data_IF_083517661256
#
_entry.id   IF_083517661256
#
_cell.length_a   1.000
_cell.length_b   1.000
_cell.length_c   1.000
_cell.angle_alpha   90.00
_cell.angle_beta   90.00
_cell.angle_gamma   90.00
#
_symmetry.space_group_name_H-M   'P 1'
#
loop_
_entity.id
_entity.type
_entity.pdbx_description
1 polymer ?
#
# COMPACT_ATOMS: atom_id res chain seq x y z
N UNK A 1 -7.89 -18.58 3.33
CA UNK A 1 -7.12 -19.43 3.41
C UNK A 1 -7.88 -20.64 2.13
N UNK A 2 -8.99 -20.88 2.65
CA UNK A 2 -9.82 -22.34 2.45
C UNK A 2 -9.88 -22.51 0.54
N UNK A 3 -10.36 -21.28 -0.28
CA UNK A 3 -10.44 -20.80 -1.27
C UNK A 3 -8.65 -21.26 -2.13
N UNK A 4 -7.83 -21.41 -1.14
CA UNK A 4 -6.34 -21.58 -1.95
C UNK A 4 -5.73 -23.44 -1.81
N UNK A 5 -6.14 -23.51 -0.31
CA UNK A 5 -5.73 -24.82 -0.08
C UNK A 5 -5.74 -26.26 -1.28
N UNK A 6 -6.67 -26.29 -1.73
CA UNK A 6 -6.62 -27.22 -2.98
C UNK A 6 -5.92 -26.56 -4.27
N UNK A 7 -5.54 -25.51 -4.11
CA UNK A 7 -5.15 -25.26 -5.17
C UNK A 7 -3.82 -25.15 -6.05
N UNK A 8 -3.10 -25.58 -7.26
CA UNK A 8 -1.78 -25.77 -7.16
C UNK A 8 -0.74 -24.38 -7.83
N UNK A 9 0.30 -24.47 -7.09
CA UNK A 9 0.50 -23.51 -7.35
C UNK A 9 1.39 -22.37 -8.47
N UNK A 10 0.95 -23.21 -9.94
CA UNK A 10 0.96 -22.71 -11.06
C UNK A 10 -0.31 -21.84 -11.30
N UNK A 11 -1.05 -22.54 -10.59
CA UNK A 11 -3.10 -21.61 -11.06
C UNK A 11 -2.74 -20.41 -9.81
N UNK A 12 -2.12 -20.60 -8.79
CA UNK A 12 -2.00 -19.25 -7.95
C UNK A 12 -1.17 -18.08 -8.34
N UNK A 13 -0.30 -18.47 -9.39
CA UNK A 13 0.29 -17.07 -10.23
C UNK A 13 -0.23 -16.81 -11.15
N UNK A 14 -1.39 -16.89 -11.35
CA UNK A 14 -2.79 -16.72 -12.71
C UNK A 14 -3.64 -15.74 -12.02
N UNK A 15 -3.95 -14.82 -13.02
CA UNK A 15 -4.76 -13.71 -12.88
C UNK A 15 -4.80 -12.69 -11.95
N UNK A 16 -5.53 -12.81 -11.38
CA UNK A 16 -6.20 -11.99 -9.85
C UNK A 16 -5.36 -12.60 -8.24
N UNK A 17 -5.10 -14.05 -8.55
CA UNK A 17 -4.70 -14.87 -7.35
C UNK A 17 -3.77 -14.64 -6.59
N UNK A 18 -2.67 -13.91 -7.28
CA UNK A 18 -1.56 -13.28 -6.88
C UNK A 18 -1.35 -12.35 -5.52
N UNK A 19 -2.29 -11.49 -5.97
CA UNK A 19 -2.34 -9.95 -5.27
C UNK A 19 -3.78 -10.78 -4.02
N UNK A 20 -4.38 -11.87 -4.46
CA UNK A 20 -5.39 -12.09 -3.67
C UNK A 20 -4.85 -13.32 -2.22
N UNK A 21 -3.85 -13.66 -2.60
CA UNK A 21 -2.76 -14.19 -1.89
C UNK A 21 -1.67 -13.03 -0.67
N UNK A 22 -1.56 -12.14 -1.18
CA UNK A 22 -0.55 -11.50 -0.90
C UNK A 22 -1.54 -10.61 0.15
N UNK A 23 -2.95 -10.14 -0.27
CA UNK A 23 -3.85 -9.24 0.20
C UNK A 23 -4.00 -9.95 2.06
N UNK A 24 -4.70 -11.34 1.36
CA UNK A 24 -4.80 -11.80 2.40
C UNK A 24 -4.09 -12.22 3.59
N UNK A 25 -2.77 -12.36 3.11
CA UNK A 25 -1.53 -12.31 4.21
C UNK A 25 -1.31 -11.41 4.91
N UNK A 26 -1.52 -10.31 4.01
CA UNK A 26 -1.59 -8.78 4.80
C UNK A 26 -2.63 -8.84 6.06
N UNK A 27 -3.91 -8.92 5.58
CA UNK A 27 -4.87 -9.05 6.17
C UNK A 27 -5.11 -10.04 7.36
N UNK A 28 -4.48 -10.84 7.77
CA UNK A 28 -4.03 -12.02 8.46
C UNK A 28 -3.18 -11.20 9.36
N UNK A 29 -2.56 -11.28 9.07
CA UNK A 29 -1.02 -10.20 9.83
C UNK A 29 -1.20 -9.46 10.64
N UNK A 30 -2.18 -8.41 9.53
CA UNK A 30 -2.47 -6.88 10.72
C UNK A 30 -3.46 -7.19 11.46
N UNK A 31 -4.47 -8.21 11.64
CA UNK A 31 -5.47 -9.23 12.34
C UNK A 31 -5.11 -9.86 14.11
N UNK A 32 -3.85 -10.77 13.53
CA UNK A 32 -2.63 -11.12 14.58
C UNK A 32 -1.95 -9.71 15.06
N UNK A 33 -1.77 -9.13 14.96
CA UNK A 33 -1.12 -7.85 15.24
C UNK A 33 -1.82 -6.92 16.20
N UNK A 34 -2.72 -6.72 15.60
CA UNK A 34 -3.98 -5.68 16.28
C UNK A 34 -4.98 -6.28 16.81
N UNK A 35 -4.91 -7.83 17.37
CA UNK A 35 -6.70 -8.09 17.37
C UNK A 35 -6.27 -9.22 18.60
N UNK A 36 -5.58 -10.33 18.20
CA UNK A 36 -4.87 -11.49 18.90
C UNK A 36 -3.64 -11.44 19.52
N UNK A 37 -2.67 -10.16 19.58
CA UNK A 37 -1.60 -9.66 19.84
C UNK A 37 -0.78 -10.84 19.90
N UNK A 38 -0.72 -12.05 18.85
CA UNK A 38 0.43 -13.22 18.81
C UNK A 38 -0.03 -13.77 17.18
N UNK A 39 1.27 -14.38 16.98
CA UNK A 39 1.27 -14.79 15.27
C UNK A 39 0.24 -16.29 15.48
N UNK A 40 -0.49 -16.54 14.72
CA UNK A 40 -1.37 -17.25 14.28
C UNK A 40 -1.36 -18.78 13.14
N UNK A 41 -1.73 -19.55 13.76
CA UNK A 41 -1.00 -20.95 12.31
C UNK A 41 -1.79 -20.34 11.16
N UNK A 42 -3.09 -19.71 11.10
CA UNK A 42 -3.65 -19.30 9.57
C UNK A 42 -2.75 -18.11 9.25
N UNK A 43 -2.58 -17.38 9.69
CA UNK A 43 -0.95 -16.39 9.25
C UNK A 43 0.70 -16.65 8.59
N UNK A 44 0.97 -18.31 9.52
CA UNK A 44 2.12 -18.29 8.86
C UNK A 44 2.04 -19.69 7.97
N UNK A 45 0.84 -19.93 7.87
CA UNK A 45 0.66 -20.83 6.49
C UNK A 45 -0.11 -19.60 5.27
N UNK A 46 -0.53 -18.78 5.24
CA UNK A 46 -0.84 -17.25 4.53
C UNK A 46 0.48 -16.74 3.88
N UNK A 47 1.17 -16.75 4.82
CA UNK A 47 2.91 -16.16 4.32
C UNK A 47 3.84 -17.46 4.01
N UNK A 48 3.41 -18.43 4.05
CA UNK A 48 4.10 -19.64 3.19
C UNK A 48 4.15 -19.67 2.03
N UNK A 49 2.65 -19.68 1.96
CA UNK A 49 1.43 -20.12 0.60
C UNK A 49 2.12 -18.39 -0.41
N UNK A 50 1.88 -17.06 0.32
CA UNK A 50 2.63 -16.56 -0.38
C UNK A 50 3.82 -16.38 -0.69
N UNK A 51 4.93 -16.81 -0.04
CA UNK A 51 6.42 -17.26 -0.45
C UNK A 51 6.70 -18.03 -1.50
N UNK A 52 5.86 -19.40 -1.13
CA UNK A 52 6.02 -20.25 -2.48
C UNK A 52 5.86 -19.64 -4.07
N UNK A 53 4.69 -18.84 -4.09
CA UNK A 53 3.97 -18.74 -5.42
C UNK A 53 5.26 -17.05 -6.01
N UNK A 54 5.92 -16.81 -4.95
CA UNK A 54 6.99 -15.70 -5.50
C UNK A 54 7.84 -15.91 -6.06
N UNK A 55 8.01 -15.37 -7.54
CA UNK A 55 8.78 -15.18 -8.41
C UNK A 55 10.78 -14.70 -7.90
N UNK A 56 11.56 -15.40 -9.23
CA UNK A 56 13.12 -15.43 -9.05
C UNK A 56 13.17 -13.50 -8.77
N UNK A 57 12.56 -12.96 -9.62
CA UNK A 57 12.24 -11.60 -9.53
C UNK A 57 12.34 -11.05 -7.82
N UNK A 58 11.86 -11.58 -7.17
CA UNK A 58 11.23 -10.90 -5.67
C UNK A 58 9.88 -10.55 -5.56
N UNK A 59 8.90 -10.37 -6.78
CA UNK A 59 7.86 -10.00 -7.06
C UNK A 59 6.83 -11.49 -6.77
N UNK A 60 5.62 -11.07 -7.53
CA UNK A 60 4.53 -11.94 -7.84
C UNK A 60 3.77 -11.53 -9.16
N UNK A 61 4.49 -10.79 -10.09
CA UNK A 61 3.58 -10.52 -11.06
C UNK A 61 2.75 -9.45 -10.74
N UNK A 62 2.18 -8.63 -11.50
CA UNK A 62 1.38 -7.63 -11.64
C UNK A 62 0.14 -7.66 -13.02
N UNK A 63 -1.08 -7.44 -12.31
CA UNK A 63 -2.45 -7.43 -13.45
C UNK A 63 -2.34 -5.94 -13.89
N UNK A 64 -1.81 -4.57 -13.20
CA UNK A 64 -1.55 -3.79 -14.30
C UNK A 64 -3.03 -2.86 -14.17
N UNK A 65 -3.92 -3.60 -13.59
CA UNK A 65 -5.32 -3.00 -13.89
C UNK A 65 -6.47 -2.53 -12.94
N UNK A 66 -5.93 -2.76 -11.97
CA UNK A 66 -7.24 -2.04 -10.45
C UNK A 66 -6.20 -1.19 -9.99
N UNK A 67 -6.05 0.15 -10.03
CA UNK A 67 -5.64 1.39 -9.49
C UNK A 67 -6.54 1.64 -8.51
N UNK A 68 -6.17 2.30 -7.45
CA UNK A 68 -4.90 2.09 -6.88
C UNK A 68 -4.07 0.79 -6.23
N UNK A 69 -4.86 -0.13 -6.27
CA UNK A 69 -4.82 -1.47 -5.54
C UNK A 69 -4.01 -2.35 -6.64
N UNK A 70 -3.04 -3.19 -6.92
CA UNK A 70 -2.86 -4.29 -8.16
C UNK A 70 -2.48 -3.38 -9.23
N UNK A 71 -2.14 -2.20 -9.22
CA UNK A 71 -1.58 -1.26 -10.03
C UNK A 71 0.08 -1.66 -10.25
N UNK A 72 0.71 -2.57 -10.06
CA UNK A 72 1.95 -2.51 -10.31
C UNK A 72 2.48 -3.82 -9.37
N UNK A 73 3.56 -4.49 -10.12
CA UNK A 73 4.35 -5.40 -9.25
C UNK A 73 5.22 -4.81 -7.84
N UNK A 74 5.84 -3.63 -8.15
CA UNK A 74 6.02 -2.84 -7.23
C UNK A 74 4.96 -3.08 -5.56
N UNK A 75 3.76 -2.71 -6.25
CA UNK A 75 2.87 -2.55 -4.82
C UNK A 75 2.90 -3.45 -4.67
N UNK A 76 2.47 -4.88 -5.16
CA UNK A 76 2.58 -6.08 -4.56
C UNK A 76 3.24 -6.65 -3.61
N UNK A 77 4.79 -6.14 -4.27
CA UNK A 77 6.00 -5.93 -3.29
C UNK A 77 6.02 -5.59 -2.04
N UNK A 78 5.67 -4.38 -2.32
CA UNK A 78 5.26 -3.08 -0.31
C UNK A 78 4.55 -3.83 0.38
N UNK A 79 3.17 -4.59 -0.10
CA UNK A 79 2.15 -5.20 0.73
C UNK A 79 2.52 -6.47 1.05
N UNK A 80 3.39 -7.49 0.06
CA UNK A 80 3.94 -8.41 0.52
C UNK A 80 4.78 -8.22 2.14
N UNK A 81 5.87 -7.16 1.78
CA UNK A 81 6.95 -6.68 2.81
C UNK A 81 5.98 -6.56 3.98
N UNK A 82 5.01 -5.56 3.84
CA UNK A 82 4.71 -5.27 4.81
C UNK A 82 3.35 -6.15 6.25
N UNK A 83 3.34 -7.12 5.12
CA UNK A 83 2.72 -8.73 5.50
C UNK A 83 3.76 -8.97 6.84
N UNK A 84 4.81 -9.66 6.15
CA UNK A 84 6.36 -10.00 6.51
C UNK A 84 6.12 -9.49 7.88
N UNK A 85 6.48 -8.12 7.84
CA UNK A 85 6.60 -7.11 8.91
C UNK A 85 5.69 -7.03 9.84
N UNK A 86 4.54 -7.29 10.04
CA UNK A 86 3.18 -6.80 10.94
C UNK A 86 3.12 -7.88 11.46
N UNK A 87 3.26 -9.57 10.82
CA UNK A 87 2.81 -10.37 11.61
C UNK A 87 4.14 -10.75 12.48
N UNK A 88 3.52 -10.87 14.00
CA UNK A 88 4.32 -10.73 15.05
C UNK A 88 5.22 -11.84 15.26
N UNK A 89 6.44 -11.35 15.24
CA UNK A 89 7.72 -11.84 15.23
C UNK A 89 8.20 -12.96 14.57
N UNK A 90 7.36 -13.14 13.29
CA UNK A 90 7.88 -13.85 12.36
C UNK A 90 8.74 -13.56 11.30
N UNK A 91 9.55 -12.74 11.42
CA UNK A 91 10.67 -11.52 10.31
C UNK A 91 11.90 -12.40 11.71
N UNK A 92 11.75 -12.22 12.86
CA UNK A 92 12.58 -12.48 14.02
C UNK A 92 13.20 -13.61 14.13
N UNK A 93 11.91 -14.24 14.43
CA UNK A 93 11.88 -15.75 14.55
C UNK A 93 12.37 -16.44 13.33
N UNK A 94 12.38 -16.12 11.76
CA UNK A 94 12.62 -17.00 10.76
C UNK A 94 13.56 -17.73 10.34
N UNK A 95 13.72 -19.23 10.42
CA UNK A 95 14.83 -19.72 10.48
C UNK A 95 15.25 -20.47 9.51
N UNK A 96 13.78 -20.89 8.47
CA UNK A 96 13.58 -21.24 7.06
C UNK A 96 14.43 -21.15 6.06
N UNK A 97 15.49 -21.32 5.33
CA UNK A 97 16.75 -20.97 4.48
C UNK A 97 15.85 -20.68 3.38
N UNK A 98 14.98 -20.81 2.72
CA UNK A 98 13.72 -20.98 1.95
C UNK A 98 13.03 -19.81 1.91
N UNK A 99 12.63 -19.17 3.14
CA UNK A 99 11.74 -17.96 3.50
C UNK A 99 12.41 -16.68 3.83
N UNK A 100 14.06 -17.39 4.46
CA UNK A 100 14.50 -15.96 4.46
C UNK A 100 15.13 -15.68 2.88
N UNK A 101 15.52 -16.83 2.29
CA UNK A 101 15.79 -16.48 0.62
C UNK A 101 14.78 -15.56 -0.02
N UNK A 102 13.60 -15.83 0.46
CA UNK A 102 12.29 -15.26 -0.06
C UNK A 102 12.15 -13.53 0.36
N UNK A 103 12.83 -13.64 1.64
CA UNK A 103 12.55 -12.48 2.31
C UNK A 103 13.45 -10.92 1.55
N UNK A 104 15.22 -11.86 1.21
CA UNK A 104 16.26 -10.90 0.96
C UNK A 104 15.94 -11.07 -0.23
N UNK A 105 15.40 -11.77 -1.45
CA UNK A 105 14.87 -11.49 -2.82
C UNK A 105 13.97 -10.14 -2.59
N UNK A 106 13.07 -10.09 -2.14
CA UNK A 106 11.61 -9.02 -1.92
C UNK A 106 12.41 -7.70 -1.54
N UNK A 107 13.26 -7.80 -0.72
CA UNK A 107 13.65 -6.39 0.17
C UNK A 107 14.69 -6.14 -1.23
N UNK A 108 15.75 -6.82 -1.99
CA UNK A 108 16.61 -6.51 -2.48
C UNK A 108 15.96 -5.81 -3.97
N UNK A 109 14.53 -6.14 -4.35
CA UNK A 109 13.78 -5.89 -5.36
C UNK A 109 13.31 -4.05 -5.08
N UNK A 110 13.08 -4.13 -3.84
CA UNK A 110 12.47 -2.80 -3.35
C UNK A 110 13.57 -2.32 -3.01
N UNK A 111 14.37 -2.25 -3.10
CA UNK A 111 15.91 -1.56 -3.01
C UNK A 111 16.72 -0.81 -3.95
N UNK A 112 16.53 -2.25 -5.18
CA UNK A 112 16.87 -1.32 -6.90
C UNK A 112 16.09 -0.64 -7.39
N UNK A 113 14.91 -1.88 -7.32
CA UNK A 113 13.72 -1.48 -8.27
C UNK A 113 12.88 -0.21 -8.17
N UNK A 114 13.29 0.86 -9.08
CA UNK A 114 12.71 2.26 -8.96
C UNK A 114 11.23 2.57 -8.91
N UNK A 115 10.73 2.65 -7.81
CA UNK A 115 9.01 2.36 -8.09
C UNK A 115 8.55 3.41 -9.45
N UNK A 116 7.57 3.30 -10.09
CA UNK A 116 6.86 3.21 -11.31
C UNK A 116 6.45 4.78 -10.98
N UNK A 117 6.12 5.72 -10.26
CA UNK A 117 5.24 6.39 -9.90
C UNK A 117 5.38 7.13 -8.51
N UNK A 118 5.27 8.42 -7.80
CA UNK A 118 5.09 8.60 -6.73
C UNK A 118 4.11 8.14 -6.09
N UNK A 119 2.87 7.83 -6.07
CA UNK A 119 2.65 6.68 -5.38
C UNK A 119 3.10 5.28 -4.79
N UNK A 120 3.89 5.01 -5.80
CA UNK A 120 4.77 3.49 -5.24
C UNK A 120 5.72 3.69 -4.37
N UNK A 121 6.62 5.43 -4.63
CA UNK A 121 7.19 5.83 -3.38
C UNK A 121 6.70 5.95 -1.74
N UNK A 122 5.24 6.44 -2.11
CA UNK A 122 4.70 6.31 -0.95
C UNK A 122 4.54 4.95 -0.09
N UNK A 123 4.32 3.77 -0.59
CA UNK A 123 3.95 2.68 -0.42
C UNK A 123 5.66 2.30 0.14
N UNK A 124 6.54 2.70 -0.57
CA UNK A 124 7.96 2.25 -0.24
C UNK A 124 8.41 2.70 1.12
N UNK A 125 8.06 3.92 1.39
CA UNK A 125 8.47 4.92 2.46
C UNK A 125 7.13 3.91 4.02
N UNK A 126 6.19 4.01 3.01
CA UNK A 126 5.22 2.87 4.27
C UNK A 126 6.05 1.50 4.73
N UNK A 127 6.62 0.60 3.67
CA UNK A 127 7.27 -0.42 4.20
C UNK A 127 8.60 -0.39 4.85
N UNK A 128 9.58 1.08 4.36
CA UNK A 128 10.63 1.01 4.86
C UNK A 128 10.14 1.68 6.86
N UNK A 129 9.42 2.05 6.96
CA UNK A 129 8.74 2.31 8.15
C UNK A 129 8.67 1.61 9.05
N UNK A 130 8.27 -0.06 8.52
CA UNK A 130 8.17 -1.10 9.07
C UNK A 130 9.35 -1.79 9.17
N UNK A 131 9.68 -2.18 8.14
CA UNK A 131 11.17 -2.41 8.34
C UNK A 131 12.47 -1.40 8.01
N UNK A 132 13.26 -1.22 9.27
CA UNK A 132 14.34 -0.28 9.62
C UNK A 132 15.16 -0.44 8.20
N UNK A 133 15.49 -1.66 8.54
CA UNK A 133 16.69 -2.31 7.48
C UNK A 133 16.37 -2.20 5.60
N UNK A 134 15.10 -1.91 5.79
CA UNK A 134 14.94 -1.87 4.41
C UNK A 134 15.66 -0.93 3.52
N UNK A 135 15.63 0.56 3.84
CA UNK A 135 16.40 1.80 3.39
C UNK A 135 17.03 2.50 4.37
N UNK A 136 18.24 3.15 4.13
CA UNK A 136 18.65 3.72 4.79
C UNK A 136 18.01 5.34 4.84
N UNK A 137 18.36 6.19 5.89
CA UNK A 137 17.86 7.31 6.44
C UNK A 137 17.40 8.41 5.31
N UNK A 138 18.38 8.66 4.52
CA UNK A 138 18.41 9.49 3.64
C UNK A 138 17.97 9.57 2.75
N UNK A 139 17.63 8.00 2.53
CA UNK A 139 16.78 7.70 1.35
C UNK A 139 15.07 7.98 1.84
N UNK A 140 14.51 7.62 2.88
CA UNK A 140 13.41 7.39 3.61
C UNK A 140 13.20 9.02 3.95
N UNK A 141 14.13 10.05 3.93
CA UNK A 141 14.10 11.50 3.85
C UNK A 141 13.51 11.64 2.72
N UNK A 142 14.39 11.30 1.82
CA UNK A 142 13.80 11.97 0.18
C UNK A 142 12.78 11.38 -0.22
N UNK A 143 12.01 10.17 0.22
CA UNK A 143 10.87 9.19 0.19
C UNK A 143 9.42 10.26 1.14
N UNK A 144 9.70 10.82 2.00
CA UNK A 144 9.08 11.99 2.61
C UNK A 144 8.99 12.98 1.73
N UNK A 145 10.19 13.73 1.65
CA UNK A 145 10.09 14.72 1.15
C UNK A 145 9.14 15.02 -0.69
N UNK A 146 9.20 13.49 -1.16
CA UNK A 146 7.95 13.35 -2.28
C UNK A 146 6.50 13.68 -1.75
N UNK A 147 6.27 12.99 -0.60
CA UNK A 147 5.00 13.12 0.28
C UNK A 147 4.57 14.11 0.23
N UNK A 148 5.39 15.00 0.99
CA UNK A 148 5.44 16.53 1.07
C UNK A 148 5.11 17.59 0.00
N UNK A 149 5.98 17.26 -0.86
CA UNK A 149 5.67 18.29 -2.50
C UNK A 149 4.26 17.78 -3.15
N UNK A 150 3.22 16.74 -3.00
CA UNK A 150 2.02 16.79 -3.04
C UNK A 150 0.71 17.49 -2.27
N UNK A 151 1.47 17.97 -1.51
CA UNK A 151 0.61 18.25 -0.05
C UNK A 151 -0.08 19.48 -0.76
N UNK A 152 -1.53 19.95 -0.55
CA UNK A 152 -2.56 20.67 -1.76
C UNK A 152 -2.83 21.93 -0.63
N UNK A 153 -3.08 22.87 -1.00
CA UNK A 153 -3.26 24.14 -0.31
C UNK A 153 -3.90 24.20 1.35
N UNK A 154 -5.10 23.45 0.86
CA UNK A 154 -6.23 22.95 2.01
C UNK A 154 -5.73 22.14 3.00
N UNK A 155 -4.14 21.59 2.83
CA UNK A 155 -3.61 20.65 3.31
C UNK A 155 -3.67 19.25 3.68
N UNK A 156 -4.95 18.88 2.57
CA UNK A 156 -5.03 17.66 1.90
C UNK A 156 -3.53 17.03 1.06
N UNK A 157 -4.10 15.45 0.50
CA UNK A 157 -3.46 15.33 -0.80
C UNK A 157 -4.78 14.64 -1.59
N UNK A 158 -4.13 14.82 -3.13
CA UNK A 158 -4.82 14.26 -3.45
C UNK A 158 -4.38 12.66 -4.53
N UNK A 159 -5.07 11.25 -4.55
CA UNK A 159 -4.84 10.30 -5.27
C UNK A 159 -4.36 10.83 -6.90
N UNK A 160 -4.85 11.11 -7.33
CA UNK A 160 -4.49 12.01 -8.73
C UNK A 160 -3.17 12.69 -8.93
N UNK A 161 -2.28 13.38 -8.25
CA UNK A 161 -1.45 14.18 -8.45
C UNK A 161 -0.17 12.49 -7.91
N UNK A 162 -0.40 11.62 -7.74
CA UNK A 162 0.93 10.73 -7.10
C UNK A 162 1.04 10.22 -8.30
N UNK A 163 0.44 9.73 -9.50
CA UNK A 163 0.67 9.31 -10.94
C UNK A 163 0.04 10.12 -11.96
N UNK A 164 0.72 10.29 -13.37
CA UNK A 164 0.04 10.59 -14.55
C UNK A 164 -0.97 9.45 -14.81
N UNK A 165 -2.50 9.72 -15.75
CA UNK A 165 -2.78 8.90 -16.28
C UNK A 165 -2.77 7.66 -16.91
N UNK A 166 -1.54 7.98 -17.54
CA UNK A 166 -1.14 6.42 -18.19
C UNK A 166 0.07 5.58 -17.27
N UNK A 167 0.35 5.57 -16.26
CA UNK A 167 1.09 5.31 -15.58
C UNK A 167 0.67 4.28 -14.32
N UNK A 168 -0.58 4.76 -14.03
CA UNK A 168 -1.81 4.10 -13.30
C UNK A 168 -2.62 2.74 -14.24
N UNK A 169 -2.12 1.28 -13.58
CA UNK A 169 -2.41 0.08 -14.09
C UNK A 169 -2.38 -0.34 -15.50
N UNK A 170 -0.72 -0.16 -15.77
CA UNK A 170 -0.41 -0.04 -17.07
C UNK A 170 -0.96 0.80 -18.49
N UNK A 171 -1.89 1.52 -17.96
CA UNK A 171 -1.89 2.57 -18.72
C UNK A 171 -3.20 2.24 -19.35
N UNK A 172 -3.92 1.04 -18.73
CA UNK A 172 -5.11 0.83 -19.62
C UNK A 172 -6.69 1.84 -19.20
N UNK A 173 -6.32 2.78 -18.43
CA UNK A 173 -7.15 3.42 -17.83
C UNK A 173 -6.88 5.22 -18.46
N UNK A 174 -5.65 5.36 -19.06
CA UNK A 174 -5.45 6.47 -19.58
C UNK A 174 -5.83 7.60 -19.94
N UNK A 175 -6.84 7.63 -21.45
CA UNK A 175 -7.93 7.75 -21.69
C UNK A 175 -8.60 8.33 -20.76
N UNK A 176 -9.84 7.51 -20.66
CA UNK A 176 -10.85 8.09 -19.54
C UNK A 176 -10.15 9.15 -18.45
N UNK A 177 -8.99 8.53 -17.50
CA UNK A 177 -8.50 9.29 -16.60
C UNK A 177 -8.26 11.08 -17.31
N UNK A 178 -7.64 10.42 -18.26
CA UNK A 178 -7.19 11.74 -18.69
C UNK A 178 -8.13 13.39 -19.30
N UNK A 179 -9.12 12.87 -19.33
CA UNK A 179 -11.13 13.47 -19.71
C UNK A 179 -11.20 13.67 -17.94
N UNK A 180 -11.02 13.70 -17.36
CA UNK A 180 -11.56 13.58 -15.50
C UNK A 180 -11.40 14.66 -15.64
N UNK A 181 -12.13 15.91 -14.72
CA UNK A 181 -12.29 16.71 -14.33
C UNK A 181 -11.09 16.45 -13.02
N UNK A 182 -11.17 15.46 -12.32
CA UNK A 182 -9.93 15.34 -11.12
C UNK A 182 -8.72 15.13 -11.85
N UNK A 183 -8.33 14.70 -12.62
CA UNK A 183 -7.22 15.46 -13.18
C UNK A 183 -6.64 16.60 -13.63
N UNK A 184 -7.53 17.22 -14.36
CA UNK A 184 -7.13 18.53 -14.46
C UNK A 184 -7.42 19.11 -13.45
N UNK A 185 -7.97 19.22 -12.33
CA UNK A 185 -8.35 20.24 -11.19
C UNK A 185 -8.51 19.40 -10.11
N UNK A 186 -7.25 18.46 -9.48
CA UNK A 186 -7.35 17.83 -8.29
C UNK A 186 -7.43 18.40 -7.33
N UNK A 187 -8.56 17.61 -6.12
CA UNK A 187 -9.12 18.07 -5.01
C UNK A 187 -8.24 16.90 -3.92
N UNK A 188 -8.21 17.16 -2.57
CA UNK A 188 -7.95 16.38 -1.63
C UNK A 188 -9.01 15.33 -1.51
N UNK A 189 -8.37 14.53 -1.25
CA UNK A 189 -9.37 13.19 -1.18
C UNK A 189 -8.92 12.31 0.26
N UNK A 190 -10.32 11.48 0.76
CA UNK A 190 -10.11 10.89 2.01
C UNK A 190 -9.04 9.37 1.68
N UNK A 191 -8.96 8.79 0.82
CA UNK A 191 -7.31 7.39 0.35
C UNK A 191 -6.32 8.26 1.03
N UNK A 192 -5.79 9.39 0.20
CA UNK A 192 -4.43 9.75 -0.65
C UNK A 192 -4.13 10.55 1.11
N UNK A 193 -5.28 11.48 1.51
CA UNK A 193 -4.85 12.14 2.78
C UNK A 193 -4.69 11.71 3.94
N UNK A 194 -5.26 10.68 4.39
CA UNK A 194 -5.14 9.73 5.05
C UNK A 194 -3.76 8.78 5.10
N UNK A 195 -3.61 7.94 3.91
CA UNK A 195 -2.92 7.45 3.55
C UNK A 195 -0.98 8.25 3.83
N UNK A 196 -1.33 9.39 3.53
CA UNK A 196 -0.10 10.08 3.88
C UNK A 196 0.02 10.90 4.91
N UNK A 197 -0.66 10.48 5.99
CA UNK A 197 -0.91 11.08 6.95
C UNK A 197 0.16 9.58 8.11
N UNK A 198 -0.74 8.74 7.93
CA UNK A 198 -0.55 7.51 8.48
C UNK A 198 1.26 7.07 8.01
N UNK A 199 1.55 7.16 6.51
CA UNK A 199 3.17 6.95 5.94
C UNK A 199 4.06 8.02 6.98
N UNK A 200 3.82 8.90 6.88
CA UNK A 200 4.32 10.06 7.37
C UNK A 200 4.53 10.00 8.74
N UNK A 201 3.42 10.04 9.54
CA UNK A 201 4.00 9.05 11.25
C UNK A 201 5.02 8.26 11.44
N UNK A 202 4.33 7.14 10.71
CA UNK A 202 5.23 5.91 10.73
C UNK A 202 6.59 6.35 10.54
N UNK A 203 7.39 6.79 9.48
CA UNK A 203 8.28 7.20 8.48
C UNK A 203 8.92 8.52 10.19
N UNK A 204 8.75 8.66 11.25
CA UNK A 204 9.04 9.28 12.03
C UNK A 204 8.45 11.03 12.33
N UNK A 205 7.96 11.59 11.05
CA UNK A 205 7.12 12.91 11.63
C UNK A 205 6.25 13.12 12.65
N UNK A 206 7.08 14.53 13.57
CA UNK A 206 6.42 14.57 14.66
C UNK A 206 4.79 14.59 14.43
N UNK A 207 3.90 14.43 15.47
CA UNK A 207 2.51 14.66 15.24
C UNK A 207 2.20 16.41 15.59
N UNK A 208 3.12 17.17 16.03
CA UNK A 208 3.07 18.60 16.65
C UNK A 208 3.53 19.03 14.94
N UNK A 209 3.71 18.41 13.80
CA UNK A 209 4.59 19.23 12.51
C UNK A 209 3.00 19.82 11.93
N UNK A 210 3.32 21.08 12.08
CA UNK A 210 2.27 22.12 11.50
C UNK A 210 1.78 21.46 10.20
N UNK A 211 2.49 20.85 8.93
CA UNK A 211 1.59 20.62 7.68
C UNK A 211 1.10 18.96 7.89
N UNK A 212 1.44 18.36 8.84
CA UNK A 212 0.23 17.56 9.31
C UNK A 212 -0.78 17.29 10.37
N UNK A 213 -0.60 18.18 11.05
CA UNK A 213 -2.20 19.47 11.52
C UNK A 213 -2.96 19.91 10.71
N UNK A 214 -2.30 20.40 10.01
CA UNK A 214 -3.27 21.15 8.70
C UNK A 214 -4.01 19.33 7.84
N UNK A 215 -3.52 18.41 7.84
CA UNK A 215 -3.93 17.54 7.49
C UNK A 215 -5.07 16.66 7.94
N UNK A 216 -4.52 16.29 9.38
CA UNK A 216 -5.83 16.09 10.18
C UNK A 216 -6.95 17.00 10.27
N UNK A 217 -6.19 18.39 10.02
CA UNK A 217 -7.31 19.48 10.60
C UNK A 217 -8.64 19.16 9.20
N UNK A 218 -8.02 19.05 7.84
CA UNK A 218 -8.61 18.67 6.33
C UNK A 218 -9.51 17.20 6.74
N UNK A 219 -8.79 15.99 7.18
CA UNK A 219 -9.65 15.15 7.62
C UNK A 219 -10.82 14.97 8.47
N UNK A 220 -10.60 15.64 9.66
CA UNK A 220 -11.90 16.28 10.76
C UNK A 220 -12.89 17.14 9.84
N UNK A 221 -12.60 17.79 8.99
CA UNK A 221 -13.23 18.72 8.43
C UNK A 221 -14.14 18.17 6.94
N UNK A 222 -13.79 17.11 6.73
CA UNK A 222 -14.05 16.77 4.82
C UNK A 222 -15.12 14.98 5.63
N UNK A 223 -15.11 14.64 6.83
CA UNK A 223 -15.73 13.10 7.30
C UNK A 223 -17.07 13.68 7.17
N UNK A 224 -17.97 13.16 6.24
CA UNK A 224 -19.46 12.81 6.16
C UNK A 224 -20.17 12.50 7.36
N UNK A 225 -21.63 13.29 7.26
CA UNK A 225 -22.61 12.56 8.35
C UNK A 225 -22.31 10.59 8.75
N UNK A 226 -21.91 10.43 7.31
CA UNK A 226 -22.04 9.02 7.34
C UNK A 226 -20.84 8.28 8.17
N UNK A 227 -19.49 9.18 8.84
CA UNK A 227 -18.76 9.04 9.18
C UNK A 227 -17.60 8.37 7.79
N UNK A 228 -17.95 8.54 6.89
CA UNK A 228 -17.01 8.21 5.88
C UNK A 228 -16.49 9.34 4.73
N UNK A 229 -15.02 8.96 4.14
CA UNK A 229 -14.41 10.01 3.51
C UNK A 229 -14.72 9.61 2.06
N UNK A 230 -14.73 10.23 1.26
CA UNK A 230 -14.68 10.22 -0.31
C UNK A 230 -13.26 10.00 -1.01
N UNK A 231 -13.13 8.92 -1.87
CA UNK A 231 -12.20 9.36 -2.70
C UNK A 231 -13.19 8.51 -4.59
N UNK A 232 -13.01 9.27 -5.24
CA UNK A 232 -13.51 8.57 -6.52
C UNK A 232 -12.07 7.99 -7.41
N UNK A 233 -13.01 6.59 -7.51
CA UNK A 233 -12.03 5.66 -8.40
C UNK A 233 -11.25 5.46 -9.57
N UNK A 234 -9.97 5.28 -9.86
CA UNK A 234 -9.29 5.40 -10.47
C UNK A 234 -9.58 4.35 -11.64
N UNK A 235 -10.38 3.37 -11.44
CA UNK A 235 -10.17 2.08 -12.38
C UNK A 235 -12.01 2.12 -12.98
N UNK A 236 -12.65 2.51 -12.29
CA UNK A 236 -14.06 2.37 -12.81
C UNK A 236 -14.91 3.31 -13.08
N UNK A 237 -15.54 3.45 -14.04
CA UNK A 237 -16.78 4.57 -14.61
C UNK A 237 -17.45 5.33 -13.80
N UNK A 238 -18.08 6.43 -14.26
CA UNK A 238 -18.97 6.96 -13.71
C UNK A 238 -19.54 6.99 -12.05
N UNK A 239 -19.18 7.31 -11.10
CA UNK A 239 -20.16 7.26 -9.45
C UNK A 239 -19.38 6.28 -8.45
N UNK A 240 -18.50 5.63 -9.31
CA UNK A 240 -17.81 4.24 -8.20
C UNK A 240 -16.50 5.49 -7.40
N UNK A 241 -16.60 4.87 -5.90
CA UNK A 241 -16.03 5.59 -5.39
C UNK A 241 -15.15 4.44 -4.27
N UNK A 242 -13.66 5.03 -4.10
CA UNK A 242 -13.17 3.78 -3.21
C UNK A 242 -13.65 3.66 -1.57
N UNK A 243 -14.24 3.43 -1.21
CA UNK A 243 -15.24 3.29 0.51
C UNK A 243 -14.32 2.84 1.47
N UNK A 244 -13.73 1.73 1.36
CA UNK A 244 -12.69 1.06 2.21
C UNK A 244 -11.87 1.99 2.06
N UNK A 245 -10.66 1.99 1.63
CA UNK A 245 -9.37 2.75 2.18
C UNK A 245 -9.40 4.59 2.07
N UNK A 246 -10.46 4.72 1.23
CA UNK A 246 -11.11 6.03 1.42
C UNK A 246 -11.74 6.21 2.81
N UNK A 247 -12.03 4.98 3.58
CA UNK A 247 -12.09 5.57 5.46
C UNK A 247 -11.59 4.84 6.24
N UNK A 248 -10.27 3.93 5.69
CA UNK A 248 -9.69 2.71 6.74
C UNK A 248 -8.35 3.75 7.10
N UNK A 249 -7.83 4.39 5.73
CA UNK A 249 -6.96 4.98 6.07
C UNK A 249 -7.11 6.65 6.74
N UNK A 250 -8.42 7.26 6.24
CA UNK A 250 -8.58 8.28 7.59
C UNK A 250 -8.40 8.03 9.17
N UNK A 251 -9.70 7.10 8.96
CA UNK A 251 -9.19 6.41 10.31
C UNK A 251 -7.81 5.91 11.45
N UNK A 252 -7.67 5.44 10.60
CA UNK A 252 -5.84 4.89 10.81
C UNK A 252 -4.93 6.09 11.35
N UNK A 253 -5.23 7.12 10.54
CA UNK A 253 -4.83 8.52 10.56
C UNK A 253 -4.87 9.03 11.46
N UNK A 254 -6.13 8.96 11.96
CA UNK A 254 -6.77 9.77 13.43
C UNK A 254 -6.65 9.10 14.48
N UNK A 255 -6.07 7.90 14.83
CA UNK A 255 -5.95 6.61 15.88
C UNK A 255 -4.18 7.11 16.26
#
# INVERSE_FOLDING_TARGET
>A
LDKFKEAKPADLRKGTNPAEVIYTAAGLAEWDKHVKGKLSEETVEALKLMTSIQEESGTWGSLGCWPPFESSAYQEATVAMMAMAVAPGWLEKLNDEKLKSSVDRLKEYLRKTKPPHDYGRVLLLWAAGRVPDLLPEKRREELAKVVWSHQMADGGWSIRTFAAPDQWGSGNRAVKLRSELGFLKPTSDGHMTGLAVLVLREAGVPAKDERLQKAVKWLLSNQRESGRWWTRSLNTDKYHYITYSGTAYPLLALM
#
